data_IF_672273272334
#
_entry.id   IF_672273272334
#
_cell.length_a   1.000
_cell.length_b   1.000
_cell.length_c   1.000
_cell.angle_alpha   90.00
_cell.angle_beta   90.00
_cell.angle_gamma   90.00
#
_symmetry.space_group_name_H-M   'P 1'
#
loop_
_entity.id
_entity.type
_entity.pdbx_description
1 polymer ?
#
# COMPACT_ATOMS: atom_id res chain seq x y z
N UNK A 1 -10.25 -12.32 8.94
CA UNK A 1 -11.94 -11.51 8.10
C UNK A 1 -11.14 -11.73 6.33
N UNK A 2 -12.03 -12.44 5.33
CA UNK A 2 -11.41 -12.06 4.62
C UNK A 2 -12.50 -11.37 3.63
N UNK A 3 -12.25 -10.07 2.50
CA UNK A 3 -12.79 -9.13 1.45
C UNK A 3 -12.41 -9.88 -0.01
N UNK A 4 -13.63 -10.36 -0.34
CA UNK A 4 -13.59 -10.34 -1.64
C UNK A 4 -13.58 -8.79 -2.81
N UNK A 5 -12.67 -8.19 -3.40
CA UNK A 5 -13.28 -7.05 -4.40
C UNK A 5 -13.02 -7.54 -5.65
N UNK A 6 -13.82 -7.09 -6.31
CA UNK A 6 -14.10 -7.31 -8.10
C UNK A 6 -13.76 -6.26 -8.67
N UNK A 7 -12.11 -6.23 -9.27
CA UNK A 7 -12.17 -5.23 -10.18
C UNK A 7 -12.83 -4.87 -11.33
N UNK A 8 -13.58 -3.89 -11.68
CA UNK A 8 -14.25 -3.56 -13.33
C UNK A 8 -13.14 -4.25 -14.30
N UNK A 9 -13.49 -5.35 -15.32
CA UNK A 9 -12.49 -5.13 -16.15
C UNK A 9 -11.92 -4.30 -17.47
N UNK A 10 -13.11 -2.99 -17.31
CA UNK A 10 -12.77 -1.73 -18.22
C UNK A 10 -11.97 -0.81 -17.27
N UNK A 11 -12.03 -0.84 -15.80
CA UNK A 11 -10.78 -0.13 -14.66
C UNK A 11 -9.79 -0.59 -14.90
N UNK A 12 -8.20 0.01 -15.53
CA UNK A 12 -7.19 -0.14 -14.42
C UNK A 12 -7.14 0.25 -13.53
N UNK A 13 -8.05 0.92 -12.85
CA UNK A 13 -7.84 1.81 -11.00
C UNK A 13 -8.91 1.14 -10.78
N UNK A 14 -8.51 0.57 -9.08
CA UNK A 14 -9.52 0.24 -7.98
C UNK A 14 -8.79 1.38 -6.73
N UNK A 15 -10.25 1.84 -6.40
CA UNK A 15 -10.10 2.68 -5.09
C UNK A 15 -10.99 1.98 -4.36
N UNK A 16 -10.77 1.76 -2.94
CA UNK A 16 -11.71 1.13 -2.29
C UNK A 16 -11.75 1.58 -0.66
N UNK A 17 -12.43 2.04 -0.06
CA UNK A 17 -12.56 1.74 1.44
C UNK A 17 -13.26 1.19 1.88
N UNK A 18 -12.16 0.22 2.83
CA UNK A 18 -13.06 -1.14 3.24
C UNK A 18 -12.85 -0.71 5.02
N UNK A 19 -13.89 -1.07 5.72
CA UNK A 19 -13.81 -1.38 7.40
C UNK A 19 -14.31 -2.40 8.14
N UNK A 20 -13.34 -2.44 9.15
CA UNK A 20 -13.16 -3.81 9.44
C UNK A 20 -12.71 -3.16 11.14
N UNK A 21 -13.86 -4.34 12.47
CA UNK A 21 -13.72 -4.38 13.11
C UNK A 21 -12.63 -5.16 13.95
N UNK A 22 -11.74 -4.45 14.98
CA UNK A 22 -10.44 -4.63 15.49
C UNK A 22 -11.12 -5.34 16.94
N UNK A 23 -11.06 -5.93 17.27
CA UNK A 23 -12.09 -6.36 19.37
C UNK A 23 -10.90 -5.77 20.40
N UNK A 24 -11.39 -6.19 21.28
CA UNK A 24 -10.40 -5.94 22.15
C UNK A 24 -9.36 -7.21 22.54
N UNK A 25 -8.52 -7.14 22.92
CA UNK A 25 -6.76 -7.69 22.95
C UNK A 25 -6.80 -8.65 21.85
N UNK A 26 -6.44 -7.54 21.08
CA UNK A 26 -5.56 -8.00 19.65
C UNK A 26 -4.44 -7.30 20.02
N UNK A 27 -2.99 -8.00 19.94
CA UNK A 27 -1.83 -7.59 20.19
C UNK A 27 -1.25 -7.08 18.65
N UNK A 28 -2.18 -7.82 17.71
CA UNK A 28 -1.44 -7.56 16.48
C UNK A 28 -2.39 -7.38 15.29
N UNK A 29 -2.35 -6.70 13.99
CA UNK A 29 -3.35 -6.33 13.22
C UNK A 29 -2.20 -7.02 11.72
N UNK A 30 -2.19 -8.08 10.85
CA UNK A 30 -2.04 -8.13 10.06
C UNK A 30 -2.87 -8.36 8.42
N UNK A 31 -2.58 -7.56 7.35
CA UNK A 31 -3.02 -7.19 6.56
C UNK A 31 -2.35 -7.41 5.13
N UNK A 32 -3.23 -8.43 4.40
CA UNK A 32 -2.24 -9.57 3.27
C UNK A 32 -3.61 -8.95 2.08
N UNK A 33 -2.64 -8.54 0.74
CA UNK A 33 -3.47 -8.47 0.00
C UNK A 33 -2.83 -9.83 -0.94
N UNK A 34 -3.72 -10.29 -1.53
CA UNK A 34 -3.52 -11.68 -2.72
C UNK A 34 -3.76 -11.57 -4.03
N UNK A 35 -2.68 -11.29 -4.75
CA UNK A 35 -3.02 -11.10 -6.45
C UNK A 35 -2.62 -11.96 -7.11
N UNK A 36 -3.09 -12.09 -7.98
CA UNK A 36 -2.11 -13.56 -9.44
C UNK A 36 -1.54 -12.56 -10.35
N UNK A 37 -1.67 -11.25 -9.86
CA UNK A 37 -0.97 -10.28 -11.34
C UNK A 37 0.03 -9.44 -10.82
N UNK A 38 1.22 -8.67 -11.10
CA UNK A 38 1.93 -7.47 -10.81
C UNK A 38 0.84 -6.21 -11.12
N UNK A 39 0.70 -5.77 -10.18
CA UNK A 39 0.29 -4.43 -9.54
C UNK A 39 0.89 -3.43 -8.75
N UNK A 40 0.47 -2.25 -9.12
CA UNK A 40 0.81 -0.93 -8.17
C UNK A 40 -0.47 -1.06 -7.10
N UNK A 41 0.50 -1.33 -5.75
CA UNK A 41 -0.72 -1.31 -4.52
C UNK A 41 -0.37 -0.16 -3.90
N UNK A 42 -0.47 0.86 -2.94
CA UNK A 42 -1.21 1.79 -1.83
C UNK A 42 -2.15 1.30 -1.16
N UNK A 43 -1.79 1.07 0.23
CA UNK A 43 -3.11 0.93 1.34
C UNK A 43 -2.13 2.53 2.12
N UNK A 44 -3.59 2.60 2.96
CA UNK A 44 -3.22 3.53 4.14
C UNK A 44 -4.14 3.37 5.28
N UNK A 45 -4.13 2.66 6.18
CA UNK A 45 -4.98 2.24 7.48
C UNK A 45 -4.60 2.84 8.85
N UNK A 46 -6.46 2.93 8.90
CA UNK A 46 -6.77 3.73 10.10
C UNK A 46 -7.15 3.48 11.49
N UNK A 47 -6.84 3.76 12.63
CA UNK A 47 -8.27 3.52 13.65
C UNK A 47 -9.48 4.17 14.00
N UNK A 48 -9.98 3.97 14.64
CA UNK A 48 -11.23 4.32 14.82
C UNK A 48 -11.50 6.31 15.36
N UNK A 49 -10.03 6.53 15.30
CA UNK A 49 -9.54 7.98 16.05
C UNK A 49 -9.31 8.60 14.83
N UNK A 50 -8.92 8.04 13.79
CA UNK A 50 -8.62 8.35 12.32
C UNK A 50 -7.04 8.64 12.22
N UNK A 51 -6.48 7.99 13.42
CA UNK A 51 -4.74 7.80 13.32
C UNK A 51 -4.09 7.27 12.65
N UNK A 52 -3.22 7.52 11.63
CA UNK A 52 -2.68 6.58 10.36
C UNK A 52 -1.60 5.65 11.41
N UNK A 53 -2.12 4.23 10.93
CA UNK A 53 -1.57 3.15 12.11
C UNK A 53 -0.54 1.87 10.84
N UNK A 54 -0.54 2.54 9.91
CA UNK A 54 0.48 1.88 8.37
C UNK A 54 -0.12 1.92 6.87
N UNK A 55 0.77 2.51 6.70
CA UNK A 55 1.01 2.91 4.79
C UNK A 55 1.79 2.00 4.59
N UNK A 56 1.59 1.73 3.28
CA UNK A 56 2.08 0.97 2.10
C UNK A 56 1.95 1.74 0.82
N UNK A 57 3.67 2.05 -0.07
CA UNK A 57 3.44 2.28 -1.15
C UNK A 57 4.54 1.47 -1.70
N UNK A 58 4.24 0.51 -2.40
CA UNK A 58 5.08 -0.38 -3.19
C UNK A 58 4.48 -1.63 -4.37
N UNK A 59 5.07 -1.90 -5.30
CA UNK A 59 4.88 -2.86 -6.11
C UNK A 59 5.56 -4.46 -6.06
N UNK A 60 6.18 -3.99 -5.08
CA UNK A 60 7.05 -5.37 -4.89
C UNK A 60 7.47 -6.03 -3.58
N UNK A 61 6.99 -5.48 -2.05
CA UNK A 61 7.01 -5.62 -1.01
C UNK A 61 6.59 -6.86 -0.84
N UNK A 62 7.12 -7.50 0.23
CA UNK A 62 6.37 -8.74 1.02
C UNK A 62 5.40 -8.08 1.80
N UNK A 63 4.29 -8.98 1.44
CA UNK A 63 3.20 -8.87 2.48
C UNK A 63 3.52 -10.56 2.73
N UNK A 64 2.67 -10.28 4.31
CA UNK A 64 1.59 -9.29 4.88
C UNK A 64 2.53 -8.15 5.66
N UNK A 65 1.87 -6.84 5.43
CA UNK A 65 2.13 -5.89 6.66
C UNK A 65 1.72 -6.28 8.23
N UNK A 66 2.42 -6.08 8.80
CA UNK A 66 2.15 -6.38 10.33
C UNK A 66 2.26 -5.00 10.76
N UNK A 67 1.14 -4.44 11.68
CA UNK A 67 1.23 -3.73 12.56
C UNK A 67 0.92 -4.16 14.20
N UNK A 68 2.02 -3.98 15.00
CA UNK A 68 2.17 -4.91 16.34
C UNK A 68 2.49 -3.79 17.52
N UNK A 69 1.82 -4.14 18.20
CA UNK A 69 2.29 -3.59 19.81
C UNK A 69 3.31 -3.50 20.30
N UNK A 70 3.65 -4.57 20.38
CA UNK A 70 5.69 -4.71 20.82
C UNK A 70 6.00 -3.95 20.13
N UNK A 71 7.43 -2.80 20.56
CA UNK A 71 8.43 -2.58 19.28
C UNK A 71 9.51 -2.92 18.90
N UNK A 72 9.79 -4.70 19.95
CA UNK A 72 10.72 -5.40 19.76
C UNK A 72 10.33 -6.40 18.67
N UNK A 73 8.91 -6.72 18.58
CA UNK A 73 8.82 -7.59 17.18
C UNK A 73 8.47 -6.76 15.92
N UNK A 74 9.06 -5.64 15.83
CA UNK A 74 9.06 -4.23 14.47
C UNK A 74 10.04 -5.05 14.08
N UNK A 75 9.95 -4.54 12.48
CA UNK A 75 10.85 -5.10 11.43
C UNK A 75 10.45 -3.73 10.00
N UNK A 76 11.12 -3.93 9.18
CA UNK A 76 11.17 -3.29 7.54
C UNK A 76 9.18 -3.53 7.21
N UNK A 77 8.58 -4.41 7.74
CA UNK A 77 7.70 -5.03 7.33
C UNK A 77 6.57 -4.99 8.56
N UNK A 78 7.06 -4.22 9.57
CA UNK A 78 6.27 -4.93 10.86
C UNK A 78 6.36 -3.21 11.54
N UNK A 79 5.26 -2.92 11.72
CA UNK A 79 4.92 -1.41 12.26
C UNK A 79 5.07 -1.37 13.72
N UNK A 80 5.42 -0.92 14.50
CA UNK A 80 4.86 -0.74 16.03
C UNK A 80 3.88 0.33 16.19
N UNK A 81 2.70 0.49 16.99
CA UNK A 81 1.93 1.56 17.40
C UNK A 81 0.62 0.86 18.40
N UNK A 82 0.47 1.49 19.09
CA UNK A 82 -0.64 1.00 19.90
C UNK A 82 -1.89 0.69 19.26
N UNK A 83 -2.44 -0.77 19.39
CA UNK A 83 -3.48 -0.98 18.97
C UNK A 83 -5.04 -0.97 19.97
N UNK A 84 -5.96 -0.58 19.17
CA UNK A 84 -7.29 -0.29 20.20
C UNK A 84 -8.10 -0.51 19.49
N UNK A 85 -9.39 -1.39 20.65
CA UNK A 85 -10.66 -2.01 19.46
C UNK A 85 -10.99 -0.48 18.99
N UNK A 86 -12.11 -0.89 18.04
CA UNK A 86 -12.67 -0.49 17.30
C UNK A 86 -12.95 -0.36 15.88
N UNK A 87 -13.92 0.45 14.98
CA UNK A 87 -13.87 0.57 13.61
C UNK A 87 -12.66 0.94 12.98
N UNK A 88 -11.63 0.14 12.30
CA UNK A 88 -10.29 0.62 11.64
C UNK A 88 -11.11 0.78 10.20
N UNK A 89 -10.61 1.46 9.41
CA UNK A 89 -10.19 2.18 7.99
C UNK A 89 -9.22 1.03 7.08
N UNK A 90 -9.67 0.71 6.02
CA UNK A 90 -8.17 0.66 4.80
C UNK A 90 -8.55 1.20 3.65
N UNK A 91 -8.09 2.33 3.19
CA UNK A 91 -7.90 2.70 1.89
C UNK A 91 -7.18 2.23 1.20
N UNK A 92 -7.91 1.31 -0.05
CA UNK A 92 -6.73 0.93 -1.11
C UNK A 92 -6.74 1.52 -2.42
N UNK A 93 -5.71 1.93 -2.88
CA UNK A 93 -5.68 1.77 -4.22
C UNK A 93 -5.27 1.01 -5.35
N UNK A 94 -5.36 0.40 -6.25
CA UNK A 94 -4.93 -0.51 -7.14
C UNK A 94 -4.79 -0.14 -8.21
N UNK A 95 -3.77 -0.34 -9.01
CA UNK A 95 -3.16 -0.02 -10.41
C UNK A 95 -2.73 -0.71 -11.31
N UNK A 96 -3.47 -1.75 -11.94
CA UNK A 96 -3.00 -2.59 -12.44
C UNK A 96 -2.36 -2.19 -13.75
N UNK A 97 -0.79 -3.11 -13.93
CA UNK A 97 0.02 -2.38 -14.75
C UNK A 97 -0.72 -3.10 -16.04
N UNK A 98 -0.62 -1.79 -16.87
CA UNK A 98 -1.03 -1.69 -18.33
C UNK A 98 0.37 -2.86 -18.80
N UNK A 99 0.18 -4.17 -19.96
CA UNK A 99 1.11 -4.47 -20.35
C UNK A 99 1.49 -3.21 -21.69
N UNK A 100 2.29 -2.70 -21.43
CA UNK A 100 2.84 -1.45 -22.41
C UNK A 100 4.07 -2.64 -24.05
N UNK A 101 2.68 -2.90 -24.38
CA UNK A 101 4.12 -3.15 -25.78
C UNK A 101 5.17 -1.81 -25.51
N UNK A 102 6.65 -2.44 -25.73
CA UNK A 102 7.62 -1.31 -25.87
C UNK A 102 7.42 -0.55 -27.13
N UNK A 103 7.19 0.43 -26.64
CA UNK A 103 7.03 1.81 -27.79
C UNK A 103 8.95 2.19 -27.82
N UNK A 104 9.20 1.59 -28.93
CA UNK A 104 10.43 1.89 -29.38
C UNK A 104 11.35 3.56 -29.04
N UNK A 105 10.24 4.32 -28.79
CA UNK A 105 10.63 6.00 -28.69
C UNK A 105 10.14 6.31 -26.86
N UNK A 106 10.80 6.28 -26.50
CA UNK A 106 10.56 6.94 -25.01
C UNK A 106 11.64 8.12 -25.16
N UNK A 107 11.35 9.02 -24.35
CA UNK A 107 11.85 10.26 -23.80
C UNK A 107 11.77 10.16 -22.53
N UNK A 108 13.10 9.58 -21.63
CA UNK A 108 13.19 10.03 -20.63
C UNK A 108 13.73 11.83 -19.99
N UNK A 109 12.66 12.00 -18.87
CA UNK A 109 12.69 13.51 -18.34
C UNK A 109 13.01 13.18 -16.77
N UNK A 110 14.80 13.30 -16.31
CA UNK A 110 14.75 13.32 -14.98
C UNK A 110 14.98 14.42 -14.28
N UNK A 111 13.69 14.80 -13.06
CA UNK A 111 13.96 16.26 -12.03
C UNK A 111 14.70 15.26 -10.78
N UNK A 112 16.07 16.01 -10.94
CA UNK A 112 17.01 16.11 -9.41
C UNK A 112 16.62 17.45 -8.96
N UNK A 113 16.69 16.99 -7.27
CA UNK A 113 16.69 18.23 -6.32
C UNK A 113 17.58 17.98 -5.56
N UNK A 114 18.36 19.41 -6.02
CA UNK A 114 19.89 19.57 -5.26
C UNK A 114 20.97 19.16 -6.11
N UNK A 115 21.17 19.18 -7.19
CA UNK A 115 22.67 19.49 -8.33
C UNK A 115 22.75 20.31 -8.89
N UNK A 116 23.73 21.57 -8.78
CA UNK A 116 23.57 22.58 -9.44
C UNK A 116 24.89 22.06 -10.70
N UNK A 117 24.30 20.87 -12.00
CA UNK A 117 25.12 21.21 -12.96
C UNK A 117 24.22 20.74 -14.05
N UNK A 118 24.28 21.51 -15.00
CA UNK A 118 23.14 21.28 -16.18
C UNK A 118 23.90 20.19 -16.79
N UNK A 119 23.07 19.46 -17.36
CA UNK A 119 23.50 17.74 -18.77
C UNK A 119 22.43 18.20 -19.87
N UNK A 120 22.76 18.80 -20.97
CA UNK A 120 22.24 18.32 -21.86
C UNK A 120 21.67 17.28 -22.21
N UNK A 121 20.23 16.97 -23.06
CA UNK A 121 20.68 15.63 -23.96
C UNK A 121 21.41 15.64 -25.35
N UNK A 122 21.77 14.95 -25.22
CA UNK A 122 22.66 14.44 -27.11
C UNK A 122 21.19 13.02 -27.38
#
# INVERSE_FOLDING_TARGET
>A
MEIEVKQDKDSHQLNQLLRFYVPSDVHSVSIEVRNEQYMWLTYIIHDQQKKLRGQFIKAQTPQPIVIHQEQEKSSPYTFYGDIHEGEWTIDISIIAREEVKAFNNWCTFTITFNNPSISQCI
#
